data_IF_476564191894
#
_entry.id   IF_476564191894
#
_cell.length_a   1.000
_cell.length_b   1.000
_cell.length_c   1.000
_cell.angle_alpha   90.00
_cell.angle_beta   90.00
_cell.angle_gamma   90.00
#
_symmetry.space_group_name_H-M   'P 1'
#
loop_
_entity.id
_entity.type
_entity.pdbx_description
1 polymer ?
#
# COMPACT_ATOMS: atom_id res chain seq x y z
N UNK A 1 -2.70 -5.03 31.21
CA UNK A 1 -2.71 -5.75 29.80
C UNK A 1 -2.35 -4.44 28.94
N UNK A 2 -0.66 -4.73 28.04
CA UNK A 2 -0.57 -3.91 27.29
C UNK A 2 -1.94 -3.63 26.01
N UNK A 3 -1.96 -1.76 25.65
CA UNK A 3 -2.94 -1.73 24.61
C UNK A 3 -2.38 -2.34 23.63
N UNK A 4 -3.18 -3.51 22.65
CA UNK A 4 -2.90 -4.00 21.49
C UNK A 4 -2.26 -2.44 20.74
N UNK A 5 -1.59 -3.01 19.43
CA UNK A 5 -1.07 -2.11 18.89
C UNK A 5 -1.85 -2.52 17.42
N UNK A 6 -3.11 -1.81 17.41
CA UNK A 6 -4.35 -1.56 15.72
C UNK A 6 -3.28 -1.41 15.01
N UNK A 7 -2.87 -2.25 13.84
CA UNK A 7 -2.15 -2.31 12.76
C UNK A 7 -2.91 -1.09 11.91
N UNK A 8 -3.76 -0.97 11.95
CA UNK A 8 -4.31 0.12 10.74
C UNK A 8 -5.74 1.18 11.90
N UNK A 9 -5.48 2.06 10.95
CA UNK A 9 -7.00 3.41 11.86
C UNK A 9 -8.05 3.61 10.66
N UNK A 10 -9.52 2.98 11.05
CA UNK A 10 -10.31 2.90 10.39
C UNK A 10 -11.04 4.11 9.90
N UNK A 11 -11.70 4.54 9.17
CA UNK A 11 -12.52 6.35 8.86
C UNK A 11 -13.24 5.48 8.42
N UNK A 12 -14.83 5.51 8.41
CA UNK A 12 -15.67 5.54 8.25
C UNK A 12 -16.55 7.33 7.43
N UNK A 13 -16.46 6.81 6.29
CA UNK A 13 -17.25 8.28 5.55
C UNK A 13 -18.37 8.10 4.46
N UNK A 14 -19.56 8.54 4.37
CA UNK A 14 -20.99 8.30 3.34
C UNK A 14 -20.25 8.78 2.16
N UNK A 15 -20.99 8.69 1.24
CA UNK A 15 -20.57 9.12 0.26
C UNK A 15 -21.12 10.68 -0.36
N UNK A 16 -21.87 11.39 0.76
CA UNK A 16 -21.95 12.37 0.35
C UNK A 16 -20.95 13.05 1.33
N UNK A 17 -20.38 12.90 2.45
CA UNK A 17 -19.46 13.47 3.37
C UNK A 17 -17.85 12.88 2.39
N UNK A 18 -18.01 12.12 1.45
CA UNK A 18 -16.57 12.09 0.79
C UNK A 18 -16.29 12.79 -0.06
N UNK A 19 -17.86 13.64 -0.44
CA UNK A 19 -17.80 15.00 -1.77
C UNK A 19 -17.23 16.18 -1.01
N UNK A 20 -17.36 16.31 0.17
CA UNK A 20 -16.66 17.26 1.27
C UNK A 20 -14.99 16.96 0.75
N UNK A 21 -14.12 16.14 1.12
CA UNK A 21 -13.09 15.88 1.05
C UNK A 21 -12.40 16.37 0.12
N UNK A 22 -10.54 16.48 -0.38
CA UNK A 22 -9.81 16.97 -0.56
C UNK A 22 -8.93 15.77 -0.67
N UNK A 23 -8.34 15.79 -2.25
CA UNK A 23 -7.05 14.96 -2.40
C UNK A 23 -5.95 14.72 -1.16
N UNK A 24 -5.45 15.54 -0.60
CA UNK A 24 -4.56 15.76 0.39
C UNK A 24 -5.52 15.19 1.90
N UNK A 25 -6.64 14.73 2.10
CA UNK A 25 -7.35 13.95 2.94
C UNK A 25 -7.39 12.80 3.05
N UNK A 26 -7.64 11.90 1.62
CA UNK A 26 -7.54 11.06 1.29
C UNK A 26 -6.44 10.22 1.25
N UNK A 27 -5.21 10.88 0.55
CA UNK A 27 -4.09 10.37 0.50
C UNK A 27 -3.30 9.82 0.89
N UNK A 28 -3.52 10.28 2.44
CA UNK A 28 -2.59 9.39 3.58
C UNK A 28 -3.38 8.08 4.11
N UNK A 29 -4.76 7.51 3.49
CA UNK A 29 -5.37 6.08 3.39
C UNK A 29 -4.38 4.89 2.74
N UNK A 30 -4.12 4.19 3.23
CA UNK A 30 -3.25 3.00 2.85
C UNK A 30 -4.15 2.39 1.81
N UNK A 31 -5.56 1.77 1.68
CA UNK A 31 -6.65 1.58 1.16
C UNK A 31 -7.78 2.42 1.31
N UNK A 32 -8.69 2.39 0.09
CA UNK A 32 -10.32 2.46 0.49
C UNK A 32 -11.29 1.59 0.41
N UNK A 33 -11.99 1.32 0.71
CA UNK A 33 -12.89 0.30 0.84
C UNK A 33 -14.45 0.53 0.23
N UNK A 34 -14.91 0.85 -1.02
CA UNK A 34 -16.25 1.35 -0.97
C UNK A 34 -17.07 -0.17 -1.67
N UNK A 35 -18.02 0.33 -0.25
CA UNK A 35 -19.17 -1.03 -0.07
C UNK A 35 -20.38 -0.08 -0.55
N UNK A 36 -20.46 0.88 -0.43
CA UNK A 36 -22.51 1.45 -1.62
C UNK A 36 -21.64 2.67 -1.95
N UNK A 37 -22.20 2.57 -3.41
CA UNK A 37 -22.14 4.09 -4.12
C UNK A 37 -23.34 4.69 -3.38
N UNK A 38 -24.27 4.37 -2.76
CA UNK A 38 -25.23 5.18 -2.13
C UNK A 38 -25.43 6.92 -1.81
N UNK A 39 -25.20 7.90 -2.57
CA UNK A 39 -25.18 9.51 -2.09
C UNK A 39 -23.21 9.46 -2.67
N UNK A 40 -22.84 9.04 -3.70
CA UNK A 40 -21.61 8.99 -4.21
C UNK A 40 -21.88 10.17 -5.26
N UNK A 41 -21.72 11.36 -4.86
CA UNK A 41 -21.87 11.87 -5.80
C UNK A 41 -20.59 12.32 -6.83
N UNK A 42 -20.85 13.19 -7.59
CA UNK A 42 -19.41 13.76 -8.82
C UNK A 42 -18.31 13.87 -8.00
N UNK A 43 -18.02 14.81 -7.26
CA UNK A 43 -17.25 14.95 -6.59
C UNK A 43 -16.33 14.20 -5.77
N UNK A 44 -17.35 12.79 -5.11
CA UNK A 44 -16.56 11.97 -4.33
C UNK A 44 -16.08 10.81 -5.06
N UNK A 45 -16.72 11.10 -6.48
CA UNK A 45 -16.62 9.77 -7.71
C UNK A 45 -14.70 10.72 -8.16
N UNK A 46 -14.84 11.58 -7.91
CA UNK A 46 -13.99 11.97 -8.47
C UNK A 46 -12.38 12.39 -7.73
N UNK A 47 -12.97 12.28 -6.73
CA UNK A 47 -12.18 12.04 -4.99
C UNK A 47 -11.33 10.76 -5.16
N UNK A 48 -12.24 10.13 -5.24
CA UNK A 48 -11.70 8.06 -5.73
C UNK A 48 -10.77 7.85 -6.83
N UNK A 49 -11.46 8.43 -8.00
CA UNK A 49 -10.91 8.18 -9.02
C UNK A 49 -9.37 8.56 -8.80
N UNK A 50 -9.38 10.05 -8.92
CA UNK A 50 -7.68 11.12 -7.66
C UNK A 50 -7.15 9.67 -7.05
N UNK A 51 -7.63 9.25 -6.11
CA UNK A 51 -7.09 8.29 -5.08
C UNK A 51 -6.27 7.42 -5.82
N UNK A 52 -7.47 6.41 -6.61
CA UNK A 52 -6.67 4.92 -7.14
C UNK A 52 -5.80 5.21 -8.27
N UNK A 53 -6.05 6.78 -9.12
CA UNK A 53 -5.54 6.96 -10.32
C UNK A 53 -3.55 7.38 -9.99
N UNK A 54 -4.09 7.75 -8.82
CA UNK A 54 -2.41 8.05 -7.92
C UNK A 54 -1.85 6.94 -7.57
N UNK A 55 -2.09 5.59 -7.68
CA UNK A 55 -1.46 4.61 -6.78
C UNK A 55 -2.24 4.03 -5.34
N UNK A 56 -3.29 4.75 -5.32
CA UNK A 56 -4.29 4.14 -4.36
C UNK A 56 -4.49 2.86 -4.53
N UNK A 57 -4.76 1.73 -3.59
CA UNK A 57 -5.64 0.70 -3.61
C UNK A 57 -7.11 1.04 -3.41
N UNK A 58 -8.01 0.31 -4.25
CA UNK A 58 -9.31 0.20 -3.86
C UNK A 58 -9.97 -1.29 -3.52
N UNK A 59 -10.92 -1.40 -2.64
CA UNK A 59 -11.29 -2.77 -2.54
C UNK A 59 -13.01 -2.28 -2.95
N UNK A 60 -13.69 -3.29 -3.83
CA UNK A 60 -14.90 -3.41 -3.84
C UNK A 60 -15.36 -3.98 -3.86
N UNK A 61 -16.41 -4.26 -2.51
CA UNK A 61 -17.16 -4.57 -2.58
C UNK A 61 -18.67 -5.09 -3.24
N UNK A 62 -19.28 -5.46 -4.56
CA UNK A 62 -20.21 -5.71 -5.55
C UNK A 62 -21.39 -5.99 -4.35
N UNK A 63 -21.97 -5.67 -3.58
CA UNK A 63 -23.08 -6.38 -2.93
C UNK A 63 -24.13 -5.28 -3.60
N UNK A 64 -25.36 -4.84 -2.85
CA UNK A 64 -26.62 -4.49 -2.87
C UNK A 64 -26.55 -3.49 -3.37
N UNK A 65 -25.58 -2.14 -2.88
CA UNK A 65 -25.49 -0.68 -3.10
C UNK A 65 -24.70 -0.48 -4.01
N UNK A 66 -24.11 -1.11 -4.51
CA UNK A 66 -23.04 -0.65 -5.80
C UNK A 66 -23.66 -1.15 -7.28
N UNK A 67 -23.57 0.73 -7.65
CA UNK A 67 -23.68 0.34 -8.82
C UNK A 67 -22.68 0.15 -9.52
N UNK A 68 -22.37 -0.50 -10.77
CA UNK A 68 -21.66 -0.74 -11.95
C UNK A 68 -21.14 0.17 -12.60
N UNK A 69 -21.89 1.25 -13.21
CA UNK A 69 -21.63 2.38 -13.92
C UNK A 69 -21.00 3.50 -12.86
N UNK A 70 -20.78 3.15 -11.93
CA UNK A 70 -20.61 4.17 -10.50
C UNK A 70 -19.05 3.76 -10.20
N UNK A 71 -18.64 2.36 -10.37
CA UNK A 71 -17.33 2.35 -10.48
C UNK A 71 -16.42 1.70 -11.17
N UNK A 72 -17.54 1.65 -12.17
CA UNK A 72 -16.77 2.06 -13.83
C UNK A 72 -16.03 3.27 -14.14
N UNK A 73 -16.75 4.41 -13.52
CA UNK A 73 -16.57 6.19 -13.60
C UNK A 73 -15.40 5.81 -12.87
N UNK A 74 -15.30 5.10 -11.60
CA UNK A 74 -14.14 6.07 -10.57
C UNK A 74 -12.71 5.04 -11.33
N UNK A 75 -12.91 3.89 -11.71
CA UNK A 75 -11.97 3.73 -12.22
C UNK A 75 -11.17 3.84 -13.55
N UNK A 76 -11.95 4.66 -13.78
CA UNK A 76 -11.66 5.78 -15.65
C UNK A 76 -12.10 5.13 -16.34
N UNK A 77 -12.29 6.06 -17.53
CA UNK A 77 -12.99 5.72 -18.84
C UNK A 77 -12.30 4.29 -19.97
N UNK A 78 -11.04 3.78 -19.29
CA UNK A 78 -10.82 2.30 -20.25
C UNK A 78 -11.04 1.37 -19.31
N UNK A 79 -11.91 1.39 -18.18
CA UNK A 79 -12.33 0.58 -17.31
C UNK A 79 -13.54 -0.59 -18.19
N UNK A 80 -13.05 -1.61 -18.12
CA UNK A 80 -13.63 -2.78 -18.84
C UNK A 80 -14.39 -3.40 -17.43
N UNK A 81 -14.50 -2.91 -16.65
CA UNK A 81 -15.02 -3.85 -15.50
C UNK A 81 -16.64 -3.28 -15.87
N UNK A 82 -17.54 -4.79 -15.54
CA UNK A 82 -19.39 -4.60 -15.58
C UNK A 82 -19.46 -5.27 -13.89
N UNK A 83 -20.54 -4.68 -13.62
CA UNK A 83 -21.44 -5.02 -12.45
C UNK A 83 -22.27 -5.01 -12.82
N UNK A 84 -23.51 -6.35 -12.61
CA UNK A 84 -24.24 -6.18 -12.67
C UNK A 84 -25.17 -7.08 -11.77
N UNK A 85 -26.19 -7.14 -11.61
CA UNK A 85 -27.39 -7.40 -10.44
C UNK A 85 -27.20 -9.13 -10.52
N UNK A 86 -27.56 -9.91 -9.31
CA UNK A 86 -27.01 -10.94 -9.04
C UNK A 86 -28.49 -11.69 -9.73
N UNK A 87 -27.95 -13.59 -10.11
CA UNK A 87 -29.40 -14.37 -10.73
C UNK A 87 -30.51 -14.20 -9.27
N UNK A 88 -31.71 -14.04 -10.28
CA UNK A 88 -32.72 -14.26 -9.74
C UNK A 88 -33.45 -15.43 -8.76
N UNK A 89 -32.01 -16.24 -8.79
CA UNK A 89 -32.45 -17.51 -8.24
C UNK A 89 -31.33 -17.77 -7.94
N UNK A 90 -30.63 -17.26 -6.69
CA UNK A 90 -29.37 -17.70 -6.30
C UNK A 90 -28.97 -19.21 -5.81
N UNK A 91 -27.85 -19.74 -6.34
CA UNK A 91 -27.79 -21.18 -5.13
C UNK A 91 -26.26 -21.08 -4.30
N UNK A 92 -26.30 -21.39 -3.33
CA UNK A 92 -24.89 -21.53 -2.62
C UNK A 92 -23.54 -21.82 -3.48
N UNK A 93 -22.93 -21.27 -3.53
CA UNK A 93 -21.21 -21.54 -3.77
C UNK A 93 -20.26 -20.88 -3.20
N UNK A 94 -19.04 -21.46 -3.00
CA UNK A 94 -17.93 -21.49 -2.58
C UNK A 94 -16.96 -20.52 -3.39
N UNK A 95 -15.96 -19.79 -2.85
CA UNK A 95 -14.91 -19.51 -3.26
C UNK A 95 -13.71 -20.49 -3.92
N UNK A 96 -13.43 -20.51 -5.15
CA UNK A 96 -11.98 -21.21 -5.65
C UNK A 96 -11.05 -20.35 -6.17
N UNK A 97 -9.41 -19.78 -5.15
CA UNK A 97 -8.55 -19.38 -6.14
C UNK A 97 -8.28 -19.75 -7.27
N UNK A 98 -7.76 -18.60 -8.42
CA UNK A 98 -7.22 -18.80 -9.29
C UNK A 98 -5.76 -19.64 -9.08
N UNK A 99 -5.14 -19.04 -8.27
CA UNK A 99 -3.64 -18.96 -7.61
C UNK A 99 -3.83 -19.05 -6.34
N UNK A 100 -3.59 -19.89 -5.87
CA UNK A 100 -3.29 -20.34 -4.09
C UNK A 100 -1.93 -19.21 -3.72
N UNK A 101 -1.28 -18.89 -4.26
CA UNK A 101 0.33 -18.05 -4.10
C UNK A 101 0.23 -16.55 -4.15
N UNK A 102 -1.04 -16.12 -4.78
CA UNK A 102 -1.65 -15.00 -5.14
C UNK A 102 -1.28 -14.36 -3.63
N UNK A 103 -0.67 -12.82 -3.71
CA UNK A 103 -0.58 -12.47 -2.37
C UNK A 103 -1.57 -12.07 -1.25
N UNK A 104 -2.86 -11.77 -1.96
CA UNK A 104 -4.61 -11.48 -1.29
C UNK A 104 -5.09 -12.78 -0.24
N UNK A 105 -4.21 -14.28 -0.82
CA UNK A 105 -4.02 -15.44 -0.53
C UNK A 105 -3.49 -16.22 0.21
N UNK A 106 -2.35 -15.53 0.66
CA UNK A 106 -1.60 -16.17 1.51
C UNK A 106 -1.51 -16.58 2.74
N UNK A 107 -2.47 -16.08 3.31
CA UNK A 107 -3.13 -16.75 4.51
C UNK A 107 -3.63 -17.77 4.69
N UNK A 108 -3.68 -18.42 3.48
CA UNK A 108 -4.91 -19.53 2.86
C UNK A 108 -4.10 -20.72 2.82
N UNK A 109 -2.39 -20.42 2.11
CA UNK A 109 -1.85 -21.02 1.25
C UNK A 109 -0.99 -22.77 1.59
N UNK A 110 -1.43 -22.56 3.00
CA UNK A 110 -1.64 -23.77 3.94
C UNK A 110 -2.49 -24.95 4.04
N UNK A 111 -3.93 -24.32 3.74
CA UNK A 111 -5.07 -25.51 3.79
C UNK A 111 -6.55 -24.81 2.92
N UNK A 112 -6.11 -24.40 1.52
CA UNK A 112 -6.87 -23.42 0.06
C UNK A 112 -8.00 -24.15 0.60
N UNK A 113 -8.26 -25.84 1.34
CA UNK A 113 -9.59 -25.86 1.52
C UNK A 113 -10.72 -24.61 2.39
N UNK A 114 -10.20 -23.65 3.30
CA UNK A 114 -11.06 -23.40 4.35
C UNK A 114 -11.91 -21.86 3.36
N UNK A 115 -11.49 -21.70 2.35
CA UNK A 115 -12.50 -20.89 1.75
C UNK A 115 -13.28 -21.53 1.22
N UNK A 116 -13.57 -22.85 0.87
CA UNK A 116 -13.94 -23.67 -0.11
C UNK A 116 -15.38 -23.74 1.28
N UNK A 117 -15.18 -23.89 2.56
CA UNK A 117 -16.37 -23.69 3.41
C UNK A 117 -17.35 -22.35 3.69
N UNK A 118 -17.02 -21.12 2.92
CA UNK A 118 -17.31 -20.15 2.83
C UNK A 118 -19.10 -20.19 2.05
N UNK A 119 -19.64 -19.83 2.66
CA UNK A 119 -20.87 -20.21 1.83
C UNK A 119 -21.60 -18.31 1.22
N UNK A 120 -21.35 -18.51 0.12
CA UNK A 120 -22.02 -17.24 -0.49
C UNK A 120 -23.48 -17.40 -1.62
N UNK A 121 -24.65 -16.94 -0.61
CA UNK A 121 -25.60 -16.57 -1.14
C UNK A 121 -26.13 -15.83 -2.08
N UNK A 122 -25.46 -14.73 -1.97
CA UNK A 122 -25.79 -13.45 -3.33
C UNK A 122 -24.89 -12.99 -3.54
N UNK A 123 -24.82 -12.99 -4.92
CA UNK A 123 -23.39 -12.77 -5.97
C UNK A 123 -23.85 -12.16 -7.27
N UNK A 124 -23.01 -10.70 -7.17
CA UNK A 124 -22.96 -10.17 -8.41
C UNK A 124 -22.46 -10.53 -9.60
N UNK A 125 -22.89 -10.74 -10.79
CA UNK A 125 -22.14 -10.44 -11.94
C UNK A 125 -20.85 -10.23 -12.32
N UNK A 126 -19.70 -10.38 -12.29
CA UNK A 126 -18.65 -9.11 -12.36
C UNK A 126 -17.93 -9.99 -13.53
N UNK A 127 -17.52 -8.37 -15.08
CA UNK A 127 -16.59 -9.22 -15.24
C UNK A 127 -15.99 -8.11 -15.65
N UNK A 128 -14.60 -8.26 -16.66
CA UNK A 128 -13.82 -7.46 -17.12
C UNK A 128 -12.71 -7.66 -17.81
N UNK A 129 -12.52 -7.53 -19.37
CA UNK A 129 -11.43 -8.09 -20.02
C UNK A 129 -10.47 -7.79 -19.88
N UNK A 130 -10.24 -6.71 -19.09
CA UNK A 130 -8.90 -5.85 -18.28
C UNK A 130 -8.03 -6.44 -17.11
N UNK A 131 -9.10 -7.23 -16.47
CA UNK A 131 -9.22 -7.32 -15.21
C UNK A 131 -8.30 -9.01 -14.94
N UNK A 132 -8.12 -9.10 -14.13
CA UNK A 132 -7.17 -10.55 -13.63
C UNK A 132 -7.97 -11.43 -12.43
N UNK A 133 -8.47 -12.29 -13.37
CA UNK A 133 -9.70 -12.92 -12.50
C UNK A 133 -8.44 -14.01 -11.56
N UNK A 134 -8.80 -13.41 -10.21
CA UNK A 134 -8.01 -13.74 -8.59
C UNK A 134 -8.85 -15.27 -8.21
N UNK A 135 -9.98 -15.17 -8.18
CA UNK A 135 -10.93 -16.09 -7.92
C UNK A 135 -12.21 -16.20 -8.40
N UNK A 136 -12.49 -17.31 -8.55
CA UNK A 136 -14.02 -18.24 -9.56
C UNK A 136 -14.86 -18.51 -8.21
N UNK A 137 -16.16 -18.59 -8.15
CA UNK A 137 -17.32 -19.44 -7.73
C UNK A 137 -16.97 -20.78 -7.79
N UNK A 138 -17.13 -21.73 -7.48
CA UNK A 138 -17.32 -23.47 -7.72
C UNK A 138 -18.31 -23.44 -8.96
N UNK A 139 -19.26 -22.19 -9.55
CA UNK A 139 -20.30 -22.66 -10.48
C UNK A 139 -19.45 -21.88 -11.85
N UNK A 140 -18.36 -21.19 -11.67
CA UNK A 140 -17.39 -21.22 -12.90
C UNK A 140 -17.55 -19.35 -13.09
N UNK A 141 -18.65 -18.98 -12.63
CA UNK A 141 -18.59 -17.67 -12.40
C UNK A 141 -17.57 -16.95 -11.90
N UNK A 142 -17.12 -15.33 -12.34
CA UNK A 142 -16.51 -14.49 -11.36
C UNK A 142 -16.33 -14.37 -10.15
N UNK A 143 -15.47 -14.15 -9.32
CA UNK A 143 -16.27 -14.20 -7.78
C UNK A 143 -15.02 -12.99 -7.13
N UNK A 144 -13.92 -12.83 -7.56
CA UNK A 144 -12.63 -12.10 -7.49
C UNK A 144 -12.28 -11.47 -8.77
N UNK A 145 -12.04 -10.15 -8.98
CA UNK A 145 -11.33 -9.45 -9.85
C UNK A 145 -9.99 -8.98 -9.40
N UNK A 146 -9.00 -8.50 -10.14
CA UNK A 146 -8.28 -7.62 -10.23
C UNK A 146 -8.29 -6.62 -11.51
N UNK A 147 -8.25 -5.69 -10.97
CA UNK A 147 -8.44 -4.39 -11.94
C UNK A 147 -7.51 -3.07 -11.68
N UNK A 148 -6.64 -3.07 -13.20
CA UNK A 148 -5.44 -1.95 -13.14
C UNK A 148 -6.31 -0.36 -13.00
N UNK A 149 -5.78 0.24 -12.64
CA UNK A 149 -7.03 1.89 -12.56
C UNK A 149 -5.51 3.10 -12.19
N UNK A 150 -5.46 3.30 -13.38
CA UNK A 150 -3.98 4.93 -13.13
C UNK A 150 -3.12 3.35 -12.97
N UNK A 151 -1.96 4.41 -11.64
CA UNK A 151 -1.01 3.72 -11.34
C UNK A 151 -1.59 2.87 -10.05
N UNK A 152 -2.74 2.44 -9.23
CA UNK A 152 -3.29 1.87 -8.48
C UNK A 152 -3.87 0.87 -9.27
N UNK A 153 -4.68 0.57 -8.40
CA UNK A 153 -5.18 -1.19 -8.55
C UNK A 153 -6.72 -0.98 -8.07
N UNK A 154 -7.76 -1.70 -8.44
CA UNK A 154 -9.12 -2.17 -7.66
C UNK A 154 -9.46 -3.56 -7.43
N UNK A 155 -9.55 -4.21 -6.29
CA UNK A 155 -9.81 -5.47 -6.28
C UNK A 155 -11.52 -5.67 -6.35
N UNK A 156 -12.14 -6.13 -6.89
CA UNK A 156 -13.34 -6.69 -7.11
C UNK A 156 -14.09 -7.62 -6.47
N UNK A 157 -14.50 -7.91 -5.37
CA UNK A 157 -15.50 -8.83 -5.23
C UNK A 157 -16.82 -8.87 -5.69
N UNK A 158 -17.42 -10.05 -5.73
CA UNK A 158 -18.46 -9.96 -6.07
C UNK A 158 -19.74 -9.87 -5.23
N UNK A 159 -19.43 -10.02 -3.97
CA UNK A 159 -19.97 -9.89 -2.83
C UNK A 159 -20.06 -8.68 -1.85
N UNK A 160 -20.84 -8.96 -0.82
CA UNK A 160 -20.45 -7.75 0.05
C UNK A 160 -19.80 -8.61 1.12
N UNK A 161 -19.35 -7.70 2.20
CA UNK A 161 -18.76 -7.83 3.44
C UNK A 161 -19.52 -7.78 4.19
N UNK A 162 -20.83 -8.16 4.41
CA UNK A 162 -21.87 -8.48 5.51
C UNK A 162 -21.89 -9.97 5.72
N UNK A 163 -23.07 -10.23 6.21
CA UNK A 163 -23.46 -11.62 7.00
C UNK A 163 -24.67 -11.58 6.19
N UNK A 164 -25.74 -10.94 4.90
CA UNK A 164 -26.27 -10.80 4.25
C UNK A 164 -26.00 -11.69 3.23
N UNK A 165 -25.28 -11.60 2.30
CA UNK A 165 -24.58 -11.96 0.92
C UNK A 165 -24.23 -13.19 0.95
N UNK A 166 -23.53 -13.66 2.53
CA UNK A 166 -22.56 -14.83 2.83
C UNK A 166 -22.47 -14.70 4.10
N UNK A 167 -22.18 -16.24 4.44
CA UNK A 167 -21.77 -16.41 6.01
C UNK A 167 -19.90 -16.17 6.19
N UNK A 168 -19.57 -15.53 5.34
CA UNK A 168 -17.81 -14.99 5.36
C UNK A 168 -17.80 -14.73 6.67
N UNK A 169 -18.26 -13.31 6.77
CA UNK A 169 -17.65 -12.72 7.98
C UNK A 169 -17.94 -13.64 9.46
N UNK A 170 -18.55 -15.18 9.26
CA UNK A 170 -19.05 -16.15 10.58
C UNK A 170 -17.61 -16.73 10.55
N UNK A 171 -16.78 -16.56 9.63
CA UNK A 171 -15.49 -17.81 9.85
C UNK A 171 -14.63 -17.32 10.03
N UNK A 172 -13.79 -17.83 10.72
CA UNK A 172 -12.03 -17.36 11.58
C UNK A 172 -11.29 -16.74 10.37
N UNK A 173 -11.50 -17.24 9.13
CA UNK A 173 -10.23 -16.56 7.73
C UNK A 173 -11.38 -15.25 7.17
N UNK A 174 -12.39 -14.59 7.49
CA UNK A 174 -12.87 -13.68 7.22
C UNK A 174 -11.72 -12.40 7.08
N UNK A 175 -10.90 -12.12 9.00
CA UNK A 175 -10.22 -10.96 9.47
C UNK A 175 -8.61 -11.59 8.35
N UNK A 176 -8.46 -13.00 8.51
CA UNK A 176 -7.04 -12.53 8.15
C UNK A 176 -7.03 -12.37 6.48
N UNK A 177 -8.12 -12.34 6.00
CA UNK A 177 -8.35 -12.17 4.60
C UNK A 177 -8.57 -10.97 3.81
N UNK A 178 -9.39 -10.20 5.05
CA UNK A 178 -9.41 -8.57 4.93
C UNK A 178 -8.22 -8.16 5.45
N UNK A 179 -7.18 -8.53 5.78
CA UNK A 179 -5.59 -7.90 6.77
C UNK A 179 -5.05 -8.78 5.01
N UNK A 180 -5.36 -9.39 4.13
CA UNK A 180 -4.09 -10.10 3.19
C UNK A 180 -4.48 -8.89 2.32
N UNK A 181 -5.90 -8.58 2.00
CA UNK A 181 -6.48 -7.54 0.87
C UNK A 181 -5.92 -6.10 1.06
N UNK A 182 -6.13 -5.52 2.77
CA UNK A 182 -5.35 -4.24 3.02
C UNK A 182 -3.91 -4.25 2.75
N UNK A 183 -2.78 -5.04 3.16
CA UNK A 183 -1.72 -5.46 3.25
C UNK A 183 -1.45 -5.20 0.96
N UNK A 184 -1.99 -5.81 0.83
CA UNK A 184 -2.00 -5.95 -0.67
C UNK A 184 -1.92 -4.78 -1.32
N UNK A 185 -3.53 -4.14 -1.01
CA UNK A 185 -4.03 -2.64 -1.64
C UNK A 185 -2.70 -1.56 -0.98
N UNK A 186 -2.03 -1.89 0.11
CA UNK A 186 -1.26 -0.81 0.85
C UNK A 186 0.01 -0.92 -0.26
N UNK A 187 0.04 -1.85 -0.66
CA UNK A 187 1.42 -2.02 -1.36
C UNK A 187 1.51 -1.68 -2.95
N UNK A 188 -0.41 -1.28 -3.32
CA UNK A 188 -0.18 -0.73 -4.64
C UNK A 188 0.94 0.82 -4.88
N UNK A 189 -0.03 1.60 -3.41
CA UNK A 189 1.37 2.64 -2.73
C UNK A 189 2.86 2.45 -2.48
N UNK A 190 2.80 0.88 -2.69
CA UNK A 190 4.36 0.58 -1.86
C UNK A 190 4.92 1.23 -3.21
N UNK A 191 5.98 1.99 -3.27
CA UNK A 191 7.19 2.74 -3.98
C UNK A 191 7.38 2.10 -5.33
N UNK A 192 7.22 2.96 -6.30
CA UNK A 192 8.70 2.45 -7.26
C UNK A 192 9.88 2.68 -6.52
N UNK A 193 10.28 1.41 -5.78
CA UNK A 193 11.75 1.49 -5.87
C UNK A 193 12.35 0.91 -6.31
N UNK A 194 12.22 0.29 -7.06
CA UNK A 194 12.58 0.13 -8.93
C UNK A 194 11.59 0.63 -9.94
N UNK A 195 12.54 1.61 -10.52
CA UNK A 195 11.66 2.20 -11.80
C UNK A 195 12.85 1.66 -12.87
N UNK A 196 11.86 0.53 -13.68
CA UNK A 196 12.46 0.17 -15.09
C UNK A 196 13.43 1.09 -15.56
N UNK A 197 14.77 0.89 -16.16
CA UNK A 197 15.47 1.76 -17.46
C UNK A 197 14.54 2.28 -18.13
N UNK A 198 14.72 3.59 -18.61
CA UNK A 198 13.61 4.66 -18.67
C UNK A 198 12.44 5.43 -17.84
N UNK A 199 12.70 4.56 -16.60
CA UNK A 199 11.03 5.09 -15.84
C UNK A 199 12.00 5.89 -15.02
N UNK A 200 11.16 7.60 -14.64
CA UNK A 200 11.47 8.00 -13.19
C UNK A 200 10.12 8.58 -12.58
N UNK A 201 10.18 8.71 -11.30
CA UNK A 201 8.87 9.84 -10.94
C UNK A 201 8.20 10.58 -11.74
N UNK A 202 7.12 10.62 -11.14
CA UNK A 202 6.36 12.02 -11.55
C UNK A 202 6.83 13.18 -11.48
N UNK A 203 7.32 14.31 -12.00
CA UNK A 203 8.31 15.65 -11.99
C UNK A 203 9.97 15.69 -12.00
N UNK A 204 10.68 13.67 -11.89
CA UNK A 204 11.75 13.83 -12.16
C UNK A 204 12.10 13.93 -13.76
N UNK A 205 13.28 14.69 -14.66
CA UNK A 205 13.77 14.35 -15.76
C UNK A 205 14.19 12.86 -15.92
N UNK A 206 13.97 12.55 -16.56
CA UNK A 206 14.76 11.01 -17.10
C UNK A 206 15.87 11.05 -17.95
N UNK A 207 16.98 11.62 -17.31
CA UNK A 207 18.37 11.75 -17.75
C UNK A 207 19.43 11.27 -16.29
N UNK A 208 20.17 10.87 -16.32
CA UNK A 208 21.27 10.37 -15.73
C UNK A 208 21.72 11.04 -14.19
N UNK A 209 20.94 10.93 -13.12
CA UNK A 209 21.63 11.84 -12.22
C UNK A 209 20.87 11.32 -11.03
N UNK A 210 21.53 12.45 -9.95
CA UNK A 210 20.82 12.08 -8.66
C UNK A 210 19.62 13.39 -8.61
N UNK A 211 18.30 12.97 -8.64
CA UNK A 211 17.34 13.83 -8.07
C UNK A 211 16.99 13.80 -6.70
N UNK A 212 16.13 14.64 -6.11
CA UNK A 212 15.30 15.17 -5.46
C UNK A 212 13.58 14.91 -5.49
N UNK A 213 13.56 13.63 -4.47
CA UNK A 213 11.96 13.88 -4.68
C UNK A 213 11.84 14.09 -3.05
N UNK A 214 10.08 15.08 -3.59
CA UNK A 214 9.43 15.39 -1.67
C UNK A 214 8.88 13.80 -1.83
N UNK A 215 8.43 13.38 -0.61
CA UNK A 215 7.70 12.28 -1.14
C UNK A 215 6.43 12.57 -0.64
N UNK A 216 4.96 12.46 -1.25
CA UNK A 216 3.50 13.06 -0.95
C UNK A 216 2.91 12.60 0.03
N UNK A 217 3.98 11.89 1.48
CA UNK A 217 3.98 12.30 2.79
C UNK A 217 3.61 13.16 3.68
N UNK A 218 2.93 13.68 4.31
CA UNK A 218 2.66 15.15 4.76
C UNK A 218 4.28 15.27 5.67
N UNK A 219 5.22 14.05 6.36
CA UNK A 219 6.24 14.30 6.80
C UNK A 219 7.33 13.70 6.27
N UNK A 220 7.67 13.65 5.13
CA UNK A 220 8.27 12.55 4.33
C UNK A 220 9.24 13.87 4.31
N UNK A 221 10.76 13.78 5.15
CA UNK A 221 12.23 14.48 4.52
C UNK A 221 12.19 14.11 3.26
N UNK A 222 12.97 15.15 2.27
CA UNK A 222 12.83 15.16 0.97
C UNK A 222 14.27 13.93 0.65
N UNK A 223 13.94 12.68 0.14
CA UNK A 223 14.63 11.79 -0.48
C UNK A 223 15.11 12.17 -1.88
N UNK A 224 16.39 11.57 -1.77
CA UNK A 224 17.58 11.72 -2.57
C UNK A 224 17.83 10.26 -3.59
N UNK A 225 16.92 9.67 -5.10
CA UNK A 225 17.14 8.65 -5.62
C UNK A 225 18.24 9.10 -6.69
N UNK A 226 19.00 7.91 -7.25
CA UNK A 226 19.57 8.04 -8.24
C UNK A 226 18.57 7.53 -9.52
N UNK A 227 18.59 8.23 -10.86
CA UNK A 227 17.63 8.42 -12.06
C UNK A 227 18.73 7.57 -12.96
N UNK A 228 18.60 6.19 -13.85
CA UNK A 228 19.03 5.85 -14.74
C UNK A 228 20.85 6.02 -15.01
N UNK A 229 21.65 4.66 -14.04
CA UNK A 229 22.76 4.93 -13.58
C UNK A 229 23.34 4.43 -15.01
N UNK A 230 24.73 5.28 -15.05
CA UNK A 230 25.28 5.04 -16.87
C UNK A 230 25.30 3.25 -16.29
N UNK A 231 25.32 2.33 -17.61
CA UNK A 231 25.94 1.14 -17.57
C UNK A 231 27.38 1.24 -17.36
N UNK A 232 28.14 1.90 -17.73
CA UNK A 232 29.27 2.05 -17.64
C UNK A 232 29.99 2.07 -15.89
N UNK A 233 28.80 2.73 -15.19
CA UNK A 233 29.49 2.43 -13.51
C UNK A 233 28.86 1.26 -13.06
N UNK A 234 28.46 0.06 -13.56
CA UNK A 234 27.57 -1.13 -13.43
C UNK A 234 28.95 -2.19 -14.39
N UNK A 235 29.47 -1.91 -15.12
CA UNK A 235 30.91 -2.62 -16.20
C UNK A 235 31.08 -3.78 -15.52
N UNK A 236 30.66 -5.23 -15.46
CA UNK A 236 31.69 -5.93 -14.41
C UNK A 236 32.67 -6.86 -15.70
N UNK A 237 32.96 -6.79 -16.85
CA UNK A 237 34.13 -7.00 -17.83
C UNK A 237 35.30 -7.12 -16.78
N UNK A 238 36.34 -8.03 -17.49
CA UNK A 238 37.18 -8.39 -17.09
C UNK A 238 38.14 -7.27 -16.65
N UNK A 239 38.35 -6.60 -15.50
CA UNK A 239 39.59 -5.57 -15.18
C UNK A 239 40.97 -5.77 -15.46
N UNK A 240 41.58 -5.35 -15.85
CA UNK A 240 43.46 -6.25 -15.53
C UNK A 240 43.89 -5.51 -14.09
N UNK A 241 45.06 -6.38 -13.73
CA UNK A 241 45.54 -6.29 -12.18
C UNK A 241 46.11 -4.53 -12.03
N UNK A 242 46.42 -3.70 -13.22
CA UNK A 242 46.95 -2.58 -13.31
C UNK A 242 45.78 -1.35 -13.10
N UNK A 243 44.61 -1.91 -13.90
CA UNK A 243 43.56 -0.95 -13.91
C UNK A 243 42.99 -0.67 -12.22
N UNK A 244 43.10 -1.64 -12.06
CA UNK A 244 41.96 -2.27 -10.48
C UNK A 244 42.75 -1.22 -9.88
N UNK A 245 44.53 -1.39 -9.68
CA UNK A 245 45.79 -0.65 -8.75
C UNK A 245 45.11 0.66 -8.92
N UNK A 246 44.78 1.03 -10.48
CA UNK A 246 45.11 2.45 -10.53
C UNK A 246 43.45 3.17 -10.33
N UNK A 247 42.65 2.66 -10.18
CA UNK A 247 41.07 2.93 -9.33
C UNK A 247 41.23 2.59 -7.88
N UNK A 248 42.13 1.98 -7.57
CA UNK A 248 41.95 1.90 -5.67
C UNK A 248 42.79 2.75 -5.11
N UNK A 249 43.82 3.45 -6.00
CA UNK A 249 44.71 4.32 -5.14
C UNK A 249 44.19 6.22 -5.77
N UNK A 250 42.64 5.87 -6.74
CA UNK A 250 42.15 7.50 -6.94
C UNK A 250 40.74 7.33 -5.60
N UNK A 251 40.43 6.72 -5.40
CA UNK A 251 39.77 5.87 -4.16
C UNK A 251 40.09 6.47 -2.71
N UNK A 252 41.51 6.40 -2.89
CA UNK A 252 42.50 6.05 -1.35
C UNK A 252 43.14 8.02 -1.47
N UNK A 253 42.90 8.58 -2.77
CA UNK A 253 43.33 10.09 -2.79
C UNK A 253 42.55 10.94 -2.63
N UNK A 254 41.18 10.69 -2.73
CA UNK A 254 39.91 11.81 -2.59
C UNK A 254 40.19 12.53 -1.29
N UNK A 255 40.41 13.75 -1.67
CA UNK A 255 40.76 14.71 -0.34
C UNK A 255 39.53 15.06 -0.09
N UNK A 256 39.51 14.51 1.24
CA UNK A 256 38.20 14.70 2.71
C UNK A 256 37.17 13.64 2.16
N UNK A 257 37.11 12.45 1.56
CA UNK A 257 36.71 11.52 2.07
C UNK A 257 36.63 10.72 3.88
N UNK A 258 37.69 10.60 3.82
CA UNK A 258 38.11 10.87 5.46
C UNK A 258 37.25 11.46 6.16
N UNK A 259 37.28 12.83 6.14
CA UNK A 259 36.72 14.24 6.89
C UNK A 259 35.62 13.93 6.82
N UNK A 260 34.42 13.73 5.88
CA UNK A 260 33.28 13.21 5.29
C UNK A 260 32.84 12.08 6.30
N UNK A 261 33.68 11.54 6.52
CA UNK A 261 32.85 10.08 7.70
C UNK A 261 33.46 10.24 8.87
N UNK A 262 34.54 10.90 9.23
CA UNK A 262 34.74 11.58 11.04
C UNK A 262 33.73 12.50 10.98
N UNK A 263 33.20 13.66 10.13
CA UNK A 263 32.21 14.83 10.33
C UNK A 263 30.89 14.00 10.78
N UNK A 264 30.35 12.70 10.10
CA UNK A 264 29.10 11.91 10.06
C UNK A 264 29.34 11.51 11.46
N UNK A 265 30.48 10.54 12.10
CA UNK A 265 30.67 9.76 12.90
C UNK A 265 30.80 11.33 13.91
N UNK A 266 31.42 12.44 14.04
CA UNK A 266 31.02 13.53 15.15
C UNK A 266 29.41 13.88 15.41
N UNK A 267 28.65 14.07 14.16
CA UNK A 267 27.06 14.45 14.51
C UNK A 267 26.01 13.17 15.03
N UNK A 268 26.75 12.13 14.81
CA UNK A 268 26.22 10.67 16.00
C UNK A 268 26.61 11.15 17.13
N UNK A 269 27.80 11.23 17.64
CA UNK A 269 28.46 11.26 19.28
C UNK A 269 27.80 12.80 19.54
N UNK A 270 27.46 13.65 18.92
CA UNK A 270 26.84 15.42 19.06
C UNK A 270 25.36 15.02 20.17
N UNK A 271 24.79 14.24 19.72
CA UNK A 271 23.37 13.99 20.21
C UNK A 271 23.48 12.88 21.56
N UNK A 272 24.40 12.58 21.85
CA UNK A 272 24.75 11.45 22.99
C UNK A 272 24.51 12.15 24.47
N UNK A 273 25.64 13.63 24.31
CA UNK A 273 25.67 14.22 25.51
C UNK A 273 24.37 14.90 26.39
N UNK A 274 23.44 15.41 25.04
CA UNK A 274 22.16 15.22 25.67
C UNK A 274 21.43 14.55 26.48
N UNK A 275 21.80 13.04 26.09
CA UNK A 275 21.21 12.81 27.43
C UNK A 275 21.65 12.58 28.42
N UNK A 276 23.22 12.24 28.34
CA UNK A 276 24.18 12.11 29.47
C UNK A 276 23.99 13.60 30.42
N UNK A 277 23.20 14.74 29.60
CA UNK A 277 23.43 16.31 30.77
C UNK A 277 21.93 15.84 31.19
N UNK A 278 20.67 15.53 30.89
CA UNK A 278 19.63 15.15 31.23
C UNK A 278 19.61 14.26 32.32
N UNK A 279 20.46 13.03 32.08
CA UNK A 279 20.42 12.46 33.16
C UNK A 279 20.95 13.27 34.35
N UNK A 280 22.18 13.84 34.21
CA UNK A 280 22.71 15.29 35.78
C UNK A 280 21.75 15.56 36.21
N UNK A 281 20.80 16.38 35.29
CA UNK A 281 20.22 16.90 35.69
C UNK A 281 18.79 16.19 36.85
N UNK A 282 18.28 15.38 36.01
CA UNK A 282 17.69 14.11 36.95
C UNK A 282 18.57 13.80 38.52
N UNK A 283 19.55 13.32 38.23
CA UNK A 283 20.49 12.87 39.62
C UNK A 283 20.59 14.12 40.53
N UNK A 284 21.01 15.12 40.32
CA UNK A 284 20.73 16.69 40.99
C UNK A 284 19.39 17.16 41.36
N UNK A 285 18.45 17.04 41.15
CA UNK A 285 17.10 16.88 41.42
C UNK A 285 16.76 15.97 42.03
N UNK A 286 17.47 14.53 42.04
CA UNK A 286 16.66 13.39 42.82
C UNK A 286 17.50 13.44 44.56
N UNK A 287 18.81 14.05 44.16
CA UNK A 287 19.54 14.24 45.18
C UNK A 287 19.56 15.69 46.63
N UNK A 288 18.57 16.52 45.66
CA UNK A 288 17.77 17.53 46.46
C UNK A 288 16.59 17.31 47.32
N UNK A 289 15.88 16.75 46.43
CA UNK A 289 14.60 15.91 46.96
C UNK A 289 14.78 15.24 48.10
N UNK A 290 16.05 14.00 48.30
CA UNK A 290 16.71 13.20 49.09
C UNK A 290 16.80 14.02 50.55
N UNK A 291 17.92 15.19 50.38
CA UNK A 291 18.02 16.00 51.58
C UNK A 291 17.58 16.54 51.73
N UNK A 292 16.18 17.30 50.82
CA UNK A 292 15.27 17.90 51.68
C UNK A 292 14.07 17.34 52.75
N UNK A 293 14.49 15.85 52.42
CA UNK A 293 13.35 14.45 53.26
C UNK A 293 14.69 14.26 54.51
N UNK A 294 15.65 14.53 54.59
CA UNK A 294 16.63 13.57 55.83
C UNK A 294 17.00 14.60 56.33
N UNK A 295 16.59 16.15 56.51
CA UNK A 295 16.74 17.33 57.15
C UNK A 295 15.45 18.09 58.15
#
# INVERSE_FOLDING_TARGET
GAPGTAAFQVVNVSGAQLSSWTDDRIQPHAAAFLLSTRGLERRGREVLSGYVRGGGGLLVAAGPEVDGDIVADVLGAGSTLRVAAPAAKPAPRTLAPADVRHPVFRAFAGSGATLGLVKFQNASKIAGSGCQTLARFTTGDTAFLECSAGDGRALVLASDLDNKWSDFPLHATFVPFLHEIVRYLASARAHAWDYLVADAPAGVKKMPGVATIADAAPRGAPRRIVVNVDPRESDAGRLSVEDFRSAVTRLKDEPGAEGRIEARQQEDRQHLWQYAMAMMVVLLAAEGLLAARTA
#
